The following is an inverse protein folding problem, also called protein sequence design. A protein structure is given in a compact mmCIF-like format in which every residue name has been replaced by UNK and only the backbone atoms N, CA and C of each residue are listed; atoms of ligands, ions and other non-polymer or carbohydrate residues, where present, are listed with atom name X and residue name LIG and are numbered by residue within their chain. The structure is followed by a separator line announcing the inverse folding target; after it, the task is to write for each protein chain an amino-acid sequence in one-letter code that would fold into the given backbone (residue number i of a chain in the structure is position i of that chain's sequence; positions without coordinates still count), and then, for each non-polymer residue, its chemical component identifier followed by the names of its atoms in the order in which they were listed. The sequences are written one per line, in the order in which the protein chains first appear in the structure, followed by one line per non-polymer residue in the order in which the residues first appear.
data_IF_070030149479
#
_entry.id   IF_070030149479
#
_cell.length_a   1.000
_cell.length_b   1.000
_cell.length_c   1.000
_cell.angle_alpha   90.00
_cell.angle_beta   90.00
_cell.angle_gamma   90.00
#
_symmetry.space_group_name_H-M   'P 1'
#
loop_
_entity.id
_entity.type
_entity.pdbx_description
1 polymer ?
#
# COMPACT_ATOMS: atom_id res chain seq x y z
N UNK A 1 -4.10 -0.65 22.28
CA UNK A 1 -5.63 -0.74 22.58
C UNK A 1 -6.19 0.85 22.63
N UNK A 2 -6.77 1.08 21.64
CA UNK A 2 -7.05 2.83 21.46
C UNK A 2 -8.24 2.74 22.95
N UNK A 3 -7.92 4.17 23.87
CA UNK A 3 -8.71 3.65 25.06
C UNK A 3 -9.90 4.41 25.12
N UNK A 4 -10.27 5.15 23.82
CA UNK A 4 -11.64 5.97 23.84
C UNK A 4 -12.42 5.92 22.67
N UNK A 5 -12.50 4.54 21.66
CA UNK A 5 -13.38 4.22 21.32
C UNK A 5 -15.08 4.17 22.00
N UNK A 6 -15.87 4.75 21.86
CA UNK A 6 -17.51 3.89 22.40
C UNK A 6 -17.46 2.82 21.56
N UNK A 7 -17.66 1.75 22.27
CA UNK A 7 -19.06 0.51 21.59
C UNK A 7 -19.68 0.62 20.64
N UNK A 8 -19.77 0.28 19.30
CA UNK A 8 -21.18 0.01 18.84
C UNK A 8 -22.21 -0.40 19.25
N UNK A 9 -23.71 0.21 19.42
CA UNK A 9 -24.43 -0.63 19.24
C UNK A 9 -24.39 -2.15 19.83
N UNK A 10 -24.73 -2.46 18.90
CA UNK A 10 -24.58 -3.72 18.27
C UNK A 10 -23.33 -4.41 17.55
N UNK A 11 -23.27 -5.82 17.43
CA UNK A 11 -22.24 -6.81 16.81
C UNK A 11 -22.63 -7.76 16.13
N UNK A 12 -22.19 -8.48 14.91
CA UNK A 12 -22.48 -9.50 14.53
C UNK A 12 -21.12 -10.21 14.04
N UNK A 13 -20.97 -11.80 13.95
CA UNK A 13 -19.82 -12.54 13.67
C UNK A 13 -19.40 -12.03 12.15
N UNK A 14 -17.93 -11.55 11.75
CA UNK A 14 -17.28 -11.68 10.84
C UNK A 14 -17.61 -12.99 9.75
N UNK A 15 -17.46 -13.92 10.18
CA UNK A 15 -17.25 -15.36 9.58
C UNK A 15 -15.67 -15.36 9.49
N UNK A 16 -14.60 -14.39 9.81
CA UNK A 16 -13.54 -14.34 9.63
C UNK A 16 -12.72 -14.83 11.19
N UNK A 17 -12.50 -16.06 11.41
CA UNK A 17 -11.97 -16.30 12.65
C UNK A 17 -10.49 -15.44 13.28
N UNK A 18 -9.56 -14.65 12.71
CA UNK A 18 -8.65 -14.02 13.17
C UNK A 18 -9.50 -12.49 14.08
N UNK A 19 -10.74 -12.28 12.98
CA UNK A 19 -11.14 -11.22 12.93
C UNK A 19 -12.40 -10.65 14.56
N UNK A 20 -13.02 -12.34 14.55
CA UNK A 20 -14.00 -11.79 15.60
C UNK A 20 -15.00 -11.72 14.95
N UNK A 21 -15.76 -10.43 16.38
CA UNK A 21 -17.58 -9.94 15.86
C UNK A 21 -17.02 -8.49 15.12
N UNK A 22 -17.63 -8.41 14.40
CA UNK A 22 -17.88 -6.68 14.11
C UNK A 22 -18.67 -6.30 14.03
N UNK A 23 -19.03 -4.44 14.23
CA UNK A 23 -20.32 -3.86 14.07
C UNK A 23 -21.55 -4.35 13.03
N UNK A 24 -22.77 -4.72 13.74
CA UNK A 24 -23.80 -5.26 13.20
C UNK A 24 -23.68 -4.15 11.64
N UNK A 25 -23.89 -2.92 11.86
CA UNK A 25 -24.58 -2.58 10.92
C UNK A 25 -23.16 -2.65 9.18
N UNK A 26 -21.98 -2.88 9.54
CA UNK A 26 -20.84 -3.00 8.57
C UNK A 26 -21.43 -3.79 6.96
N UNK A 27 -21.01 -3.94 6.24
CA UNK A 27 -21.15 -4.95 5.29
C UNK A 27 -19.78 -5.52 5.24
N UNK A 28 -19.93 -6.50 4.78
CA UNK A 28 -18.53 -7.55 4.61
C UNK A 28 -18.21 -8.15 2.98
N UNK A 29 -16.83 -7.75 2.42
CA UNK A 29 -16.65 -7.74 0.87
C UNK A 29 -15.25 -8.34 0.70
N UNK A 30 -14.96 -9.13 -0.36
CA UNK A 30 -13.63 -9.03 -0.93
C UNK A 30 -12.82 -7.66 -1.14
N UNK A 31 -11.47 -7.89 -0.99
CA UNK A 31 -10.71 -6.45 -1.31
C UNK A 31 -11.14 -6.36 -3.13
N UNK A 32 -11.02 -7.53 -3.40
CA UNK A 32 -10.72 -7.50 -5.03
C UNK A 32 -11.93 -6.89 -5.56
N UNK A 33 -13.08 -7.16 -4.94
CA UNK A 33 -14.82 -6.63 -5.17
C UNK A 33 -14.30 -4.71 -5.11
N UNK A 34 -13.39 -4.27 -3.89
CA UNK A 34 -13.18 -2.76 -4.50
C UNK A 34 -12.79 -2.19 -5.43
N UNK A 35 -11.75 -3.23 -6.40
CA UNK A 35 -11.42 -2.44 -7.36
C UNK A 35 -12.25 -1.54 -8.62
N UNK A 36 -12.18 -0.35 -8.66
CA UNK A 36 -12.66 0.16 -9.50
C UNK A 36 -12.68 -0.13 -11.34
N UNK A 37 -13.41 -0.58 -11.67
CA UNK A 37 -13.40 -0.91 -13.21
C UNK A 37 -12.53 0.46 -14.02
N UNK A 38 -11.83 0.29 -14.96
CA UNK A 38 -10.97 1.32 -15.35
C UNK A 38 -9.75 2.31 -14.55
N UNK A 39 -9.86 1.73 -13.11
CA UNK A 39 -8.59 2.47 -12.41
C UNK A 39 -7.60 1.42 -12.09
N UNK A 40 -6.24 2.09 -12.01
CA UNK A 40 -5.30 1.19 -11.34
C UNK A 40 -5.79 1.08 -9.70
N UNK A 41 -6.65 0.22 -9.33
CA UNK A 41 -6.67 0.14 -8.24
C UNK A 41 -5.69 -0.71 -6.91
N UNK A 42 -5.17 -1.82 -7.67
CA UNK A 42 -4.47 -2.76 -6.91
C UNK A 42 -3.79 -2.84 -7.91
N UNK A 43 -2.27 -2.21 -7.76
CA UNK A 43 -0.91 -2.34 -8.75
C UNK A 43 0.19 -3.21 -8.28
N UNK A 44 1.06 -3.86 -9.01
CA UNK A 44 2.12 -4.35 -8.45
C UNK A 44 3.28 -2.92 -8.98
N UNK A 45 4.29 -2.94 -7.81
CA UNK A 45 5.46 -1.95 -8.00
C UNK A 45 6.18 -2.24 -9.31
N UNK A 46 7.28 -1.16 -9.88
CA UNK A 46 7.99 -1.29 -11.17
C UNK A 46 9.52 -1.76 -10.75
N UNK A 47 10.29 -3.20 -11.47
CA UNK A 47 11.13 -3.47 -11.30
C UNK A 47 12.45 -2.53 -11.81
N UNK A 48 13.24 -1.93 -11.59
CA UNK A 48 13.55 -0.72 -11.92
C UNK A 48 15.53 -1.46 -11.66
N UNK A 49 16.12 -1.75 -12.83
CA UNK A 49 17.24 -1.96 -12.90
C UNK A 49 18.56 -0.65 -12.77
N UNK A 50 19.47 -1.22 -11.82
CA UNK A 50 20.67 -0.35 -11.62
C UNK A 50 20.86 0.25 -12.82
N UNK A 51 21.33 0.01 -14.36
CA UNK A 51 21.62 1.35 -15.19
C UNK A 51 20.51 1.94 -15.53
N UNK A 52 19.13 2.23 -14.97
CA UNK A 52 18.42 3.30 -14.62
C UNK A 52 18.80 4.35 -13.80
N UNK A 53 18.81 3.72 -12.70
CA UNK A 53 19.19 4.84 -11.49
C UNK A 53 20.17 5.74 -11.32
N UNK A 54 19.80 6.91 -11.35
CA UNK A 54 20.30 8.12 -11.46
C UNK A 54 20.12 9.06 -10.24
N UNK A 55 21.17 10.09 -9.70
CA UNK A 55 21.41 10.61 -8.58
C UNK A 55 20.14 11.76 -8.39
N UNK A 56 19.43 11.68 -9.68
CA UNK A 56 18.11 13.01 -9.56
C UNK A 56 16.99 12.98 -10.48
N UNK A 57 16.22 13.52 -10.89
CA UNK A 57 15.15 13.30 -11.29
C UNK A 57 13.64 12.74 -10.40
N UNK A 58 12.99 12.06 -10.93
CA UNK A 58 11.77 11.19 -10.09
C UNK A 58 12.12 10.46 -9.17
N UNK A 59 11.78 10.01 -7.86
CA UNK A 59 11.71 9.84 -6.63
C UNK A 59 11.48 8.35 -6.47
N UNK A 60 11.73 7.35 -6.85
CA UNK A 60 11.67 5.91 -6.85
C UNK A 60 11.79 5.60 -5.10
N UNK A 61 10.19 5.21 -5.02
CA UNK A 61 9.77 4.65 -3.97
C UNK A 61 9.69 2.95 -3.96
N UNK A 62 11.01 2.80 -3.01
CA UNK A 62 11.60 1.42 -2.72
C UNK A 62 10.58 0.52 -1.32
N UNK A 63 10.89 -0.81 -1.77
CA UNK A 63 10.40 -1.88 -0.35
C UNK A 63 11.04 -1.50 0.65
N UNK A 64 12.25 -0.95 1.48
CA UNK A 64 12.93 -0.44 1.93
C UNK A 64 12.03 1.01 2.76
N UNK A 65 11.74 1.46 1.98
CA UNK A 65 11.12 2.85 2.67
C UNK A 65 9.34 2.36 3.30
N UNK A 66 8.89 0.87 2.43
CA UNK A 66 7.30 0.39 3.17
C UNK A 66 7.82 0.40 4.84
N UNK A 67 7.07 0.91 5.67
CA UNK A 67 7.13 0.30 7.53
C UNK A 67 5.95 -0.43 7.67
N UNK A 68 6.06 -0.60 8.90
CA UNK A 68 5.05 -1.33 9.89
C UNK A 68 4.06 0.08 10.16
N UNK A 69 3.08 0.45 9.19
CA UNK A 69 2.44 1.05 9.63
C UNK A 69 2.76 2.53 9.34
N UNK A 70 4.20 3.02 9.14
CA UNK A 70 4.59 4.11 8.90
C UNK A 70 5.94 3.98 7.82
N UNK A 71 5.66 5.30 7.01
CA UNK A 71 6.70 5.30 5.67
C UNK A 71 8.21 5.73 6.24
N UNK A 72 9.56 5.55 5.70
CA UNK A 72 10.55 5.33 5.62
C UNK A 72 10.64 6.52 5.11
N UNK A 73 11.46 7.63 5.05
CA UNK A 73 11.93 8.84 4.51
C UNK A 73 13.49 8.17 3.98
N UNK A 74 14.08 7.17 3.43
CA UNK A 74 15.63 7.12 3.23
C UNK A 74 16.26 6.65 1.96
N UNK A 75 17.25 6.57 1.63
CA UNK A 75 17.45 5.88 0.68
C UNK A 75 17.38 5.88 -0.80
N UNK A 76 17.76 7.72 -1.37
CA UNK A 76 17.64 8.20 -2.08
C UNK A 76 17.84 7.72 -3.26
N UNK A 77 16.87 6.97 -3.91
CA UNK A 77 17.35 6.42 -5.28
C UNK A 77 16.01 7.26 -6.54
N UNK A 78 16.49 7.55 -7.99
CA UNK A 78 16.06 8.24 -9.01
C UNK A 78 15.75 7.74 -10.11
N UNK A 79 15.46 7.85 -10.96
CA UNK A 79 15.30 7.57 -12.62
C UNK A 79 14.90 9.29 -13.17
N UNK A 80 15.45 9.20 -14.48
CA UNK A 80 15.06 10.15 -15.94
C UNK A 80 13.36 9.82 -15.99
N UNK A 81 12.56 11.36 -16.35
CA UNK A 81 11.71 11.02 -17.21
C UNK A 81 11.85 9.75 -18.19
N UNK A 82 12.97 10.18 -19.21
CA UNK A 82 12.64 9.21 -20.17
C UNK A 82 12.61 7.90 -19.58
N UNK A 83 13.43 7.41 -18.62
CA UNK A 83 13.08 5.97 -17.94
C UNK A 83 11.65 6.05 -17.13
N UNK A 84 10.95 6.57 -16.77
CA UNK A 84 9.60 6.54 -16.32
C UNK A 84 9.31 6.15 -17.23
N UNK A 85 8.93 7.10 -18.77
CA UNK A 85 7.99 7.02 -19.69
C UNK A 85 8.09 5.74 -20.48
N UNK A 86 9.53 5.16 -20.41
CA UNK A 86 9.76 4.12 -21.10
C UNK A 86 9.14 3.18 -20.45
N UNK A 87 9.04 2.83 -19.30
CA UNK A 87 8.95 1.61 -18.49
C UNK A 87 7.21 1.88 -18.26
N UNK A 88 6.56 2.97 -18.55
CA UNK A 88 5.35 3.26 -18.04
C UNK A 88 5.19 3.02 -16.73
N UNK A 89 5.94 3.29 -16.01
CA UNK A 89 6.07 3.69 -14.18
C UNK A 89 4.66 4.07 -13.60
N UNK A 90 4.70 3.14 -12.68
CA UNK A 90 3.29 3.71 -11.48
C UNK A 90 3.78 4.71 -10.90
N UNK A 91 3.15 5.92 -11.11
CA UNK A 91 2.71 6.95 -10.35
C UNK A 91 1.97 6.87 -8.98
N UNK A 92 2.97 7.20 -7.81
CA UNK A 92 2.24 7.42 -6.45
C UNK A 92 1.69 8.90 -5.93
N UNK A 93 0.25 8.20 -5.43
CA UNK A 93 -0.21 9.58 -4.67
C UNK A 93 -0.40 9.59 -3.37
N UNK A 94 0.00 11.14 -2.77
CA UNK A 94 -0.91 11.14 -0.99
C UNK A 94 -2.12 10.38 -0.95
N UNK A 95 -2.03 9.10 -0.17
CA UNK A 95 -3.16 8.52 0.45
C UNK A 95 -3.18 7.09 -0.16
N UNK A 96 -2.34 6.99 -1.04
CA UNK A 96 -2.16 5.57 -1.54
C UNK A 96 -1.76 4.62 -0.66
N UNK A 97 -1.83 3.41 -0.63
CA UNK A 97 -1.59 2.76 0.14
C UNK A 97 -0.29 2.20 -0.44
N UNK A 98 1.06 1.69 0.30
CA UNK A 98 1.96 0.83 -0.28
C UNK A 98 2.17 -0.44 0.66
N UNK A 99 2.28 -1.55 -0.13
CA UNK A 99 2.13 -3.00 0.71
C UNK A 99 3.71 -3.19 0.00
N UNK A 100 4.25 -3.46 1.06
CA UNK A 100 5.61 -4.44 0.92
C UNK A 100 5.00 -6.22 1.30
N UNK A 101 5.22 -6.65 -0.35
CA UNK A 101 5.03 -8.44 -0.52
C UNK A 101 6.46 -9.20 -0.43
N UNK A 102 7.46 -8.29 0.01
CA UNK A 102 9.06 -8.74 -0.08
C UNK A 102 9.55 -8.45 1.16
N UNK A 103 10.41 -9.42 1.44
CA UNK A 103 11.46 -9.48 2.63
C UNK A 103 10.43 -9.52 4.47
N UNK A 104 11.23 -9.24 5.38
CA UNK A 104 10.11 -9.69 7.42
C UNK A 104 10.51 -8.14 7.33
N UNK A 105 9.22 -7.78 8.45
CA UNK A 105 8.37 -8.60 8.58
C UNK A 105 6.87 -8.66 6.77
N UNK A 106 6.52 -9.75 6.21
CA UNK A 106 5.62 -9.60 5.31
C UNK A 106 4.80 -8.84 5.59
N UNK A 107 3.95 -8.43 4.38
CA UNK A 107 2.64 -7.31 4.44
C UNK A 107 2.90 -6.61 5.16
N UNK A 108 4.01 -5.57 5.38
CA UNK A 108 3.99 -4.63 6.35
C UNK A 108 3.54 -3.61 4.99
N UNK A 109 2.79 -2.60 5.82
CA UNK A 109 1.82 -1.42 4.94
C UNK A 109 2.30 0.08 5.32
N UNK A 110 2.26 1.35 4.52
CA UNK A 110 2.29 2.63 5.01
C UNK A 110 1.42 2.90 4.11
N UNK A 111 0.86 4.58 4.26
CA UNK A 111 0.14 5.61 3.84
C UNK A 111 1.60 6.79 3.32
#
# INVERSE_FOLDING_TARGET
MTPNLKPYPAYKSSGVEWLGDVPAHWDTCKIKNLARPGYKTFVDGDWIESPYITSDGIRLIQTGNIGEGEYKEKGFRYISEETFKHFGCTEIEPGDILICRLGEPVARACL
#
